data_IF_800984743399
#
_entry.id   IF_800984743399
#
_cell.length_a   1.000
_cell.length_b   1.000
_cell.length_c   1.000
_cell.angle_alpha   90.00
_cell.angle_beta   90.00
_cell.angle_gamma   90.00
#
_symmetry.space_group_name_H-M   'P 1'
#
loop_
_entity.id
_entity.type
_entity.pdbx_description
1 polymer ?
#
# COMPACT_ATOMS: atom_id res chain seq x y z
N UNK A 1 11.40 -16.23 -11.30
CA UNK A 1 11.24 -15.54 -9.95
C UNK A 1 10.30 -14.44 -10.70
N UNK A 2 9.20 -14.33 -10.54
CA UNK A 2 8.14 -13.28 -11.03
C UNK A 2 7.34 -12.35 -9.91
N UNK A 3 7.43 -11.14 -10.74
CA UNK A 3 7.11 -9.85 -9.74
C UNK A 3 5.98 -9.13 -10.34
N UNK A 4 5.06 -8.92 -9.42
CA UNK A 4 3.97 -8.50 -10.00
C UNK A 4 3.74 -7.33 -9.34
N UNK A 5 3.15 -6.06 -10.00
CA UNK A 5 3.11 -4.45 -9.05
C UNK A 5 1.57 -4.82 -8.94
N UNK A 6 0.75 -4.40 -7.63
CA UNK A 6 -0.62 -4.07 -7.87
C UNK A 6 -1.01 -3.13 -7.34
N UNK A 7 -2.18 -2.24 -7.98
CA UNK A 7 -2.04 -1.02 -7.74
C UNK A 7 -3.37 -1.43 -7.54
N UNK A 8 -3.27 -0.22 -6.01
CA UNK A 8 -4.26 -0.16 -5.07
C UNK A 8 -5.60 0.78 -5.46
N UNK A 9 -5.52 1.14 -6.68
CA UNK A 9 -6.68 2.41 -7.29
C UNK A 9 -7.37 1.62 -8.33
N UNK A 10 -6.63 0.35 -8.66
CA UNK A 10 -7.26 -0.70 -9.89
C UNK A 10 -9.07 -1.26 -9.70
N UNK A 11 -8.96 -1.14 -8.02
CA UNK A 11 -10.74 -1.21 -7.77
C UNK A 11 -11.59 -0.21 -7.79
N UNK A 12 -11.08 1.09 -8.64
CA UNK A 12 -12.11 2.04 -8.93
C UNK A 12 -12.19 2.02 -10.44
N UNK A 13 -11.43 0.59 -11.17
CA UNK A 13 -11.94 1.05 -12.35
C UNK A 13 -12.82 0.32 -12.81
N UNK A 14 -14.14 1.08 -13.93
CA UNK A 14 -14.97 0.24 -14.54
C UNK A 14 -15.29 -1.30 -14.85
N UNK A 15 -16.41 -1.68 -14.51
CA UNK A 15 -16.80 -3.07 -15.11
C UNK A 15 -15.37 -3.72 -14.92
N UNK A 16 -15.31 -4.56 -16.05
CA UNK A 16 -14.22 -5.70 -15.67
C UNK A 16 -13.04 -5.19 -15.75
N UNK A 17 -12.95 -4.13 -15.74
CA UNK A 17 -11.52 -3.75 -15.42
C UNK A 17 -10.73 -3.22 -13.79
N UNK A 18 -12.41 -3.29 -13.05
CA UNK A 18 -12.19 -3.65 -11.91
C UNK A 18 -11.04 -5.13 -10.97
N UNK A 19 -10.12 -5.21 -10.68
CA UNK A 19 -9.44 -6.23 -10.13
C UNK A 19 -8.78 -6.65 -8.73
N UNK A 20 -8.90 -7.65 -8.15
CA UNK A 20 -8.70 -7.62 -6.73
C UNK A 20 -6.70 -8.85 -7.15
N UNK A 21 -6.26 -9.33 -6.03
CA UNK A 21 -5.04 -9.72 -6.43
C UNK A 21 -5.16 -11.04 -6.29
N UNK A 22 -4.39 -12.21 -7.37
CA UNK A 22 -4.54 -13.61 -7.33
C UNK A 22 -3.21 -13.83 -6.68
N UNK A 23 -3.15 -14.63 -5.39
CA UNK A 23 -2.43 -15.55 -4.65
C UNK A 23 -1.32 -16.09 -5.53
N UNK A 24 -1.59 -17.22 -6.08
CA UNK A 24 -1.10 -18.16 -7.55
C UNK A 24 -0.60 -17.25 -9.00
N UNK A 25 -0.50 -16.19 -9.10
CA UNK A 25 -0.01 -15.33 -10.29
C UNK A 25 1.49 -15.61 -10.37
N UNK A 26 1.68 -14.83 -9.31
CA UNK A 26 3.13 -14.32 -8.87
C UNK A 26 3.65 -15.17 -7.38
N UNK A 27 5.42 -14.99 -7.99
CA UNK A 27 5.98 -15.20 -6.68
C UNK A 27 6.02 -13.70 -5.68
N UNK A 28 6.07 -13.18 -5.99
CA UNK A 28 6.31 -11.98 -5.16
C UNK A 28 5.51 -10.44 -6.14
N UNK A 29 4.05 -10.73 -4.81
CA UNK A 29 3.63 -9.23 -5.28
C UNK A 29 3.74 -8.41 -4.01
N UNK A 30 3.62 -7.21 -5.19
CA UNK A 30 4.15 -5.57 -4.56
C UNK A 30 3.02 -4.87 -4.41
N UNK A 31 2.64 -4.39 -3.60
CA UNK A 31 1.14 -3.20 -3.36
C UNK A 31 1.65 -2.15 -3.54
N UNK A 32 1.42 -1.13 -4.27
CA UNK A 32 1.27 -0.26 -4.95
C UNK A 32 0.35 1.03 -4.45
N UNK A 33 0.76 1.76 -3.81
CA UNK A 33 1.75 2.83 -2.71
C UNK A 33 0.91 3.10 -1.58
N UNK A 34 2.07 3.24 -0.84
CA UNK A 34 2.36 4.08 0.32
C UNK A 34 3.15 5.39 -0.10
N UNK A 35 2.68 6.33 0.81
CA UNK A 35 3.53 7.56 0.55
C UNK A 35 4.37 7.59 1.93
N UNK A 36 4.87 9.43 1.74
CA UNK A 36 5.70 9.79 2.94
C UNK A 36 4.79 10.83 3.59
N UNK A 37 5.13 11.01 4.58
CA UNK A 37 4.55 12.57 5.38
C UNK A 37 5.13 12.63 6.39
N UNK A 38 5.60 14.58 6.63
CA UNK A 38 6.27 14.74 7.51
C UNK A 38 5.30 14.96 9.09
N UNK A 39 5.96 14.41 10.01
CA UNK A 39 5.48 14.21 11.35
C UNK A 39 6.59 15.48 12.05
N UNK A 40 5.56 16.50 12.92
CA UNK A 40 6.33 17.03 13.71
C UNK A 40 5.97 16.52 15.04
N UNK A 41 6.79 16.31 16.54
CA UNK A 41 6.05 16.50 17.40
C UNK A 41 5.78 17.92 18.08
N UNK A 42 4.56 17.99 18.75
CA UNK A 42 4.82 19.60 19.21
C UNK A 42 5.48 19.61 20.27
N UNK A 43 6.07 20.39 20.23
CA UNK A 43 7.23 20.64 21.51
C UNK A 43 8.79 20.31 21.22
N UNK A 44 8.98 19.95 19.73
CA UNK A 44 10.17 19.70 19.45
C UNK A 44 10.44 20.20 17.50
N UNK A 45 11.45 20.87 17.64
CA UNK A 45 11.32 21.07 16.13
C UNK A 45 12.43 20.35 15.36
N UNK A 46 11.97 19.27 15.11
CA UNK A 46 12.49 17.95 14.56
C UNK A 46 11.16 17.15 13.71
N UNK A 47 11.50 17.39 12.58
CA UNK A 47 10.84 16.64 11.45
C UNK A 47 11.12 14.98 11.46
N UNK A 48 10.04 14.25 10.90
CA UNK A 48 10.27 12.72 10.98
C UNK A 48 9.55 12.33 9.92
N UNK A 49 10.05 11.10 8.67
CA UNK A 49 9.06 11.03 7.84
C UNK A 49 8.32 9.65 8.08
N UNK A 50 7.03 9.51 8.14
CA UNK A 50 6.28 8.14 8.55
C UNK A 50 5.36 8.03 6.90
N UNK A 51 5.15 6.67 6.98
CA UNK A 51 4.29 5.81 6.00
C UNK A 51 3.03 6.38 5.86
N UNK A 52 3.14 7.28 5.00
CA UNK A 52 1.36 7.84 4.87
C UNK A 52 0.66 6.69 4.05
N UNK A 53 -0.46 5.91 4.35
CA UNK A 53 -2.04 5.59 3.71
C UNK A 53 -2.12 6.55 2.62
N UNK A 54 -2.63 6.23 1.31
CA UNK A 54 -2.79 7.23 0.49
C UNK A 54 -4.25 7.12 0.05
N UNK A 55 -5.14 6.22 0.07
CA UNK A 55 -6.37 5.99 0.01
C UNK A 55 -6.91 5.45 1.13
N UNK A 56 -7.08 6.08 2.17
CA UNK A 56 -6.97 5.62 3.75
C UNK A 56 -9.11 4.79 3.73
N UNK A 57 -9.76 5.33 2.75
CA UNK A 57 -11.20 4.61 2.56
C UNK A 57 -11.06 2.73 1.94
N UNK A 58 -10.17 3.00 1.02
CA UNK A 58 -9.49 1.75 0.57
C UNK A 58 -9.00 0.67 1.14
N UNK A 59 -7.60 1.62 1.60
CA UNK A 59 -6.67 0.81 2.03
C UNK A 59 -6.43 0.59 3.72
N UNK A 60 -6.75 1.66 4.45
CA UNK A 60 -6.48 1.26 6.24
C UNK A 60 -8.50 0.97 6.41
N UNK A 61 -9.03 0.96 5.78
CA UNK A 61 -10.55 -0.04 6.35
C UNK A 61 -10.64 1.33 6.70
N UNK A 62 -12.31 1.50 6.67
CA UNK A 62 -13.21 2.27 7.33
C UNK A 62 -13.99 1.30 8.63
N UNK A 63 -13.92 1.33 10.21
CA UNK A 63 -14.73 1.11 10.55
C UNK A 63 -16.01 0.57 10.77
N UNK A 64 -16.69 0.97 9.59
CA UNK A 64 -18.42 0.91 9.19
C UNK A 64 -18.38 -0.06 8.33
N UNK A 65 -17.40 -0.61 7.84
CA UNK A 65 -16.59 -1.77 6.20
C UNK A 65 -17.81 -3.04 6.70
N UNK A 66 -18.89 -3.55 6.58
CA UNK A 66 -19.57 -4.65 6.86
C UNK A 66 -19.39 -5.77 5.95
N UNK A 67 -18.38 -5.63 4.66
CA UNK A 67 -18.17 -6.52 3.60
C UNK A 67 -16.60 -7.18 4.10
N UNK A 68 -16.10 -6.15 4.13
CA UNK A 68 -14.55 -6.29 4.29
C UNK A 68 -14.05 -6.15 3.36
N UNK A 69 -14.92 -5.66 2.03
CA UNK A 69 -14.19 -5.45 0.64
C UNK A 69 -13.48 -4.03 0.88
N UNK A 70 -12.83 -3.40 1.82
CA UNK A 70 -11.89 -2.25 1.85
C UNK A 70 -10.78 -3.22 2.75
N UNK A 71 -10.03 -2.29 3.68
CA UNK A 71 -8.71 -2.80 4.35
C UNK A 71 -7.99 -3.29 3.12
N UNK A 72 -7.61 -2.83 2.17
CA UNK A 72 -6.39 -3.52 1.14
C UNK A 72 -5.46 -4.02 1.36
N UNK A 73 -4.73 -2.99 2.41
CA UNK A 73 -3.61 -3.66 2.92
C UNK A 73 -3.78 -5.06 3.68
N UNK A 74 -4.68 -5.37 4.51
CA UNK A 74 -5.18 -6.09 5.52
C UNK A 74 -5.14 -7.77 3.95
N UNK A 75 -6.72 -7.49 3.51
CA UNK A 75 -6.60 -8.36 2.45
C UNK A 75 -5.27 -8.81 1.46
N UNK A 76 -4.60 -7.78 0.79
CA UNK A 76 -3.44 -8.16 0.38
C UNK A 76 -2.63 -9.06 0.92
N UNK A 77 -2.51 -8.50 2.38
CA UNK A 77 -1.55 -9.56 3.35
C UNK A 77 -2.35 -11.59 3.56
N UNK A 78 -3.38 -11.53 3.57
CA UNK A 78 -4.23 -12.68 3.78
C UNK A 78 -4.15 -13.28 2.67
N UNK A 79 -3.78 -12.93 1.41
CA UNK A 79 -3.52 -13.77 0.79
C UNK A 79 -2.77 -14.90 0.92
N UNK A 80 -1.46 -14.56 1.88
CA UNK A 80 -0.37 -15.80 2.24
C UNK A 80 -1.21 -16.94 2.81
N UNK A 81 -2.41 -16.71 3.17
CA UNK A 81 -3.23 -17.74 3.70
C UNK A 81 -3.67 -18.34 2.99
N UNK A 82 -3.84 -17.82 1.64
CA UNK A 82 -4.31 -19.16 0.62
C UNK A 82 -3.00 -19.57 -0.29
N UNK A 83 -2.22 -18.78 -0.42
CA UNK A 83 -0.82 -19.27 -0.73
C UNK A 83 0.65 -18.96 0.12
N UNK A 84 1.15 -19.57 1.16
CA UNK A 84 2.21 -19.55 1.88
C UNK A 84 3.48 -19.30 1.56
N UNK A 85 3.60 -19.49 0.20
CA UNK A 85 4.92 -18.98 -0.69
C UNK A 85 5.17 -17.97 -0.97
N UNK A 86 3.35 -17.41 -1.32
CA UNK A 86 3.65 -15.93 -1.77
C UNK A 86 4.62 -14.85 -0.87
N UNK A 87 5.54 -14.37 -1.47
CA UNK A 87 6.09 -12.77 -0.91
C UNK A 87 5.07 -11.82 -0.98
N UNK A 88 5.06 -11.33 -0.22
CA UNK A 88 3.87 -9.56 -0.47
C UNK A 88 4.94 -8.62 0.03
N UNK A 89 4.93 -7.64 -0.38
CA UNK A 89 5.94 -6.38 0.17
C UNK A 89 5.12 -5.04 -0.43
N UNK A 90 5.04 -3.65 0.25
CA UNK A 90 4.20 -2.25 0.37
C UNK A 90 5.92 -1.43 -0.63
N UNK A 91 5.20 -1.37 -1.87
CA UNK A 91 5.85 0.14 -2.05
C UNK A 91 5.61 1.12 -1.85
N UNK A 92 6.88 2.43 -1.75
CA UNK A 92 6.29 3.32 -1.53
C UNK A 92 6.67 4.32 -2.68
N UNK A 93 5.93 4.97 -2.75
CA UNK A 93 6.53 5.95 -3.70
C UNK A 93 5.19 6.30 -4.57
N UNK A 94 5.43 6.07 -6.16
CA UNK A 94 5.16 6.12 -7.23
C UNK A 94 4.90 7.77 -7.93
N UNK A 95 4.47 7.69 -9.14
CA UNK A 95 4.85 8.98 -9.83
C UNK A 95 3.77 10.41 -9.08
N UNK A 96 2.51 9.45 -8.71
CA UNK A 96 2.22 10.58 -7.66
C UNK A 96 2.42 11.30 -6.41
N UNK A 97 3.78 10.58 -6.28
CA UNK A 97 4.33 11.34 -4.50
C UNK A 97 5.60 11.83 -5.18
N UNK A 98 5.86 13.27 -4.24
CA UNK A 98 6.66 14.32 -4.80
C UNK A 98 7.78 13.41 -4.44
N UNK A 99 9.43 13.79 -5.16
CA UNK A 99 10.72 13.27 -5.06
C UNK A 99 11.04 13.98 -3.47
N UNK A 100 11.19 15.33 -3.18
CA UNK A 100 11.66 15.94 -2.50
C UNK A 100 11.34 15.30 -1.24
N UNK A 101 10.47 14.65 -0.51
CA UNK A 101 10.08 13.85 0.49
C UNK A 101 10.97 12.37 0.71
N UNK A 102 11.46 11.98 -0.32
CA UNK A 102 12.21 10.62 0.05
C UNK A 102 13.51 11.12 -0.38
N UNK A 103 14.20 11.90 -0.95
CA UNK A 103 16.03 12.51 -0.72
C UNK A 103 15.91 12.93 0.39
N UNK A 104 14.86 12.88 1.46
CA UNK A 104 15.39 13.86 2.70
C UNK A 104 15.32 11.90 3.72
N UNK A 105 15.00 11.42 3.26
CA UNK A 105 14.92 9.91 4.15
C UNK A 105 16.75 9.42 3.75
N UNK A 106 17.27 9.11 4.70
CA UNK A 106 18.51 8.88 4.86
C UNK A 106 19.08 7.73 5.85
N UNK A 107 19.00 6.94 5.58
CA UNK A 107 20.02 5.88 6.75
C UNK A 107 21.35 6.40 7.40
N UNK A 108 21.27 6.63 8.21
CA UNK A 108 22.36 6.46 9.46
C UNK A 108 23.15 5.32 9.46
#
# INVERSE_FOLDING_TARGET
MDVCYFSSWAVYRPGLGAFDADPFLCTHAVFGFAGLSNQTWQGINIIFKKIQVLGPWNEKGPDDDPSGAYCAYRRFVDLKNINFALIVIPAAGGWNKESEDYSNVRLK
#
